data_IF_904265758065
#
_entry.id   IF_904265758065
#
_cell.length_a   1.000
_cell.length_b   1.000
_cell.length_c   1.000
_cell.angle_alpha   90.00
_cell.angle_beta   90.00
_cell.angle_gamma   90.00
#
_symmetry.space_group_name_H-M   'P 1'
#
loop_
_entity.id
_entity.type
_entity.pdbx_description
1 polymer ?
#
# COMPACT_ATOMS: atom_id res chain seq x y z
N UNK A 1 31.18 40.06 -89.00
CA UNK A 1 31.19 40.79 -87.31
C UNK A 1 29.88 41.70 -87.40
N UNK A 2 29.50 41.94 -86.85
CA UNK A 2 28.72 42.29 -86.53
C UNK A 2 28.61 42.89 -84.92
N UNK A 3 28.76 44.33 -85.11
CA UNK A 3 28.99 45.38 -83.80
C UNK A 3 27.80 45.95 -83.41
N UNK A 4 26.59 45.10 -82.44
CA UNK A 4 25.22 45.49 -81.91
C UNK A 4 25.84 47.22 -81.18
N UNK A 5 25.03 48.03 -81.78
CA UNK A 5 25.15 49.07 -80.96
C UNK A 5 23.89 49.21 -79.82
N UNK A 6 25.01 48.83 -78.17
CA UNK A 6 24.42 48.86 -77.31
C UNK A 6 23.87 50.19 -76.34
N UNK A 7 24.45 51.28 -77.24
CA UNK A 7 24.22 52.76 -76.52
C UNK A 7 22.58 52.52 -76.03
N UNK A 8 21.64 52.39 -76.63
CA UNK A 8 20.08 52.42 -76.26
C UNK A 8 19.64 51.31 -75.16
N UNK A 9 20.11 50.49 -75.08
CA UNK A 9 19.80 49.15 -73.92
C UNK A 9 20.23 49.65 -72.43
N UNK A 10 21.58 49.78 -72.59
CA UNK A 10 22.23 50.23 -71.16
C UNK A 10 21.70 51.14 -70.20
N UNK A 11 21.46 52.45 -71.02
CA UNK A 11 20.37 53.86 -70.72
C UNK A 11 18.88 53.15 -70.14
N UNK A 12 18.12 52.50 -70.71
CA UNK A 12 17.22 52.24 -70.31
C UNK A 12 17.33 51.13 -69.30
N UNK A 13 18.34 50.60 -69.01
CA UNK A 13 18.44 49.50 -68.07
C UNK A 13 18.90 50.49 -66.49
N UNK A 14 19.74 50.95 -67.02
CA UNK A 14 19.97 52.77 -65.75
C UNK A 14 19.14 53.27 -65.50
N UNK A 15 17.74 53.64 -66.36
CA UNK A 15 16.70 54.37 -65.63
C UNK A 15 15.73 53.24 -64.94
N UNK A 16 15.41 51.99 -65.44
CA UNK A 16 14.81 51.30 -64.79
C UNK A 16 15.25 50.48 -63.33
N UNK A 17 16.81 50.88 -63.55
CA UNK A 17 16.95 50.60 -62.07
C UNK A 17 17.11 51.38 -61.15
N UNK A 18 17.44 52.75 -61.97
CA UNK A 18 17.42 53.92 -61.14
C UNK A 18 15.60 54.10 -60.38
N UNK A 19 14.70 54.02 -60.84
CA UNK A 19 13.34 53.57 -60.49
C UNK A 19 12.84 52.95 -59.73
N UNK A 20 13.25 51.48 -59.75
CA UNK A 20 13.27 50.45 -59.04
C UNK A 20 14.01 50.56 -57.56
N UNK A 21 15.06 51.42 -57.30
CA UNK A 21 15.87 51.63 -56.43
C UNK A 21 15.16 52.97 -55.64
N UNK A 22 14.21 53.76 -56.44
CA UNK A 22 13.59 54.76 -55.16
C UNK A 22 12.20 54.13 -55.10
N UNK A 23 11.64 53.33 -55.58
CA UNK A 23 10.35 52.25 -54.92
C UNK A 23 10.95 51.39 -54.12
N UNK A 24 12.13 50.34 -54.30
CA UNK A 24 12.47 49.67 -52.93
C UNK A 24 12.63 50.70 -51.56
N UNK A 25 12.92 52.12 -51.84
CA UNK A 25 13.58 52.55 -50.64
C UNK A 25 12.40 53.49 -50.11
N UNK A 26 11.37 53.93 -50.78
CA UNK A 26 10.15 54.16 -50.19
C UNK A 26 9.60 53.03 -49.58
N UNK A 27 9.38 51.63 -50.03
CA UNK A 27 8.57 50.36 -49.87
C UNK A 27 9.05 50.46 -48.04
N UNK A 28 10.85 50.53 -48.24
CA UNK A 28 11.26 49.91 -47.21
C UNK A 28 11.34 51.27 -45.85
N UNK A 29 11.02 52.24 -46.47
CA UNK A 29 10.97 53.34 -45.61
C UNK A 29 9.57 53.45 -44.67
N UNK A 30 8.65 52.87 -45.34
CA UNK A 30 7.26 52.66 -45.36
C UNK A 30 7.04 51.46 -44.14
N UNK A 31 7.60 49.89 -44.53
CA UNK A 31 7.77 49.02 -43.86
C UNK A 31 8.40 49.50 -42.80
N UNK A 32 9.46 49.87 -42.40
CA UNK A 32 10.18 50.36 -40.78
C UNK A 32 8.99 51.42 -40.36
N UNK A 33 8.61 52.48 -40.83
CA UNK A 33 7.61 53.13 -39.82
C UNK A 33 6.10 52.01 -39.27
N UNK A 34 5.88 51.42 -40.20
CA UNK A 34 5.07 50.01 -39.55
C UNK A 34 5.23 49.61 -38.30
N UNK A 35 6.48 48.90 -38.62
CA UNK A 35 7.27 48.08 -37.72
C UNK A 35 7.51 49.01 -36.39
N UNK A 36 7.91 50.16 -36.50
CA UNK A 36 7.83 50.90 -35.15
C UNK A 36 6.63 51.41 -34.84
N UNK A 37 5.93 51.69 -35.31
CA UNK A 37 4.01 51.45 -34.84
C UNK A 37 3.53 50.52 -34.06
N UNK A 38 3.93 49.04 -34.36
CA UNK A 38 3.43 47.99 -34.25
C UNK A 38 4.02 47.63 -32.82
N UNK A 39 5.49 48.01 -32.52
CA UNK A 39 6.32 47.99 -31.79
C UNK A 39 5.81 48.71 -30.66
N UNK A 40 5.31 50.31 -31.06
CA UNK A 40 5.21 50.94 -29.67
C UNK A 40 3.69 50.62 -29.31
N UNK A 41 2.93 49.96 -30.12
CA UNK A 41 1.40 49.57 -29.43
C UNK A 41 1.94 48.02 -28.71
N UNK A 42 2.80 47.29 -29.22
CA UNK A 42 3.05 46.14 -28.32
C UNK A 42 3.95 46.33 -26.75
N UNK A 43 4.84 47.59 -27.08
CA UNK A 43 5.16 48.25 -25.77
C UNK A 43 4.05 48.58 -24.78
N UNK A 44 3.37 49.43 -25.19
CA UNK A 44 2.08 50.07 -24.29
C UNK A 44 0.92 48.71 -24.21
N UNK A 45 0.75 47.75 -24.66
CA UNK A 45 -0.18 46.50 -24.06
C UNK A 45 0.89 45.98 -22.73
N UNK A 46 2.22 45.66 -22.84
CA UNK A 46 3.12 45.32 -21.86
C UNK A 46 3.53 46.56 -20.56
N UNK A 47 3.83 47.46 -20.99
CA UNK A 47 4.54 48.24 -19.68
C UNK A 47 2.96 49.36 -19.10
N UNK A 48 2.09 49.00 -19.34
CA UNK A 48 0.26 49.88 -19.43
C UNK A 48 -0.44 49.13 -18.59
N UNK A 49 -0.98 48.12 -19.92
CA UNK A 49 -2.16 47.41 -18.88
C UNK A 49 -1.92 46.53 -18.45
N UNK A 50 -0.98 45.42 -18.96
CA UNK A 50 -0.34 44.05 -18.15
C UNK A 50 -0.33 44.23 -16.70
N UNK A 51 0.35 45.39 -16.39
CA UNK A 51 0.49 45.39 -14.40
C UNK A 51 -0.32 46.03 -14.43
N UNK A 52 -1.36 46.63 -14.54
CA UNK A 52 -2.40 47.48 -13.83
C UNK A 52 -3.48 46.39 -13.37
N UNK A 53 -3.42 45.03 -15.12
CA UNK A 53 -4.76 44.35 -15.13
C UNK A 53 -4.10 43.32 -14.09
N UNK A 54 -2.97 42.60 -13.57
CA UNK A 54 -2.00 41.78 -12.84
C UNK A 54 -2.48 42.43 -11.05
N UNK A 55 -2.40 43.78 -11.21
CA UNK A 55 -2.16 44.57 -10.00
C UNK A 55 -3.57 44.21 -9.22
N UNK A 56 -4.76 44.71 -10.18
CA UNK A 56 -6.15 44.24 -9.87
C UNK A 56 -6.23 43.06 -9.54
N UNK A 57 -6.23 41.80 -10.42
CA UNK A 57 -6.27 40.28 -10.20
C UNK A 57 -6.16 39.69 -8.91
N UNK A 58 -4.45 40.74 -8.55
CA UNK A 58 -3.89 40.00 -7.81
C UNK A 58 -4.35 40.73 -5.74
N UNK A 59 -5.03 41.91 -5.61
CA UNK A 59 -6.15 42.65 -5.22
C UNK A 59 -7.14 41.75 -4.91
N UNK A 60 -7.58 41.17 -6.16
CA UNK A 60 -8.98 40.67 -5.96
C UNK A 60 -9.10 39.21 -4.95
N UNK A 61 -7.54 38.28 -5.80
CA UNK A 61 -6.99 37.08 -4.86
C UNK A 61 -7.25 37.59 -3.50
N UNK A 62 -6.49 38.77 -3.66
CA UNK A 62 -5.83 38.76 -1.73
C UNK A 62 -6.99 39.24 -1.09
N UNK A 63 -8.27 39.97 -1.71
CA UNK A 63 -9.73 40.18 -0.49
C UNK A 63 -10.55 38.27 -0.71
N UNK A 64 -10.70 37.93 -1.73
CA UNK A 64 -11.28 36.81 -1.73
C UNK A 64 -10.39 35.60 -0.60
N UNK A 65 -9.14 35.81 -0.73
CA UNK A 65 -8.05 35.11 0.29
C UNK A 65 -8.63 35.07 1.83
N UNK A 66 -8.42 36.76 1.86
CA UNK A 66 -8.93 37.42 3.31
C UNK A 66 -10.62 36.96 3.72
N UNK A 67 -11.53 36.69 2.75
CA UNK A 67 -12.66 36.37 3.31
C UNK A 67 -12.87 34.70 3.37
N UNK A 68 -12.07 34.12 2.60
CA UNK A 68 -11.87 32.66 3.21
C UNK A 68 -10.94 32.58 4.27
N UNK A 69 -9.74 33.35 4.81
CA UNK A 69 -9.31 32.95 6.14
C UNK A 69 -9.90 33.96 7.24
N UNK A 70 -10.60 34.72 6.58
CA UNK A 70 -11.94 35.44 7.84
C UNK A 70 -12.62 34.00 8.23
N UNK A 71 -13.08 32.70 7.78
CA UNK A 71 -14.24 31.80 8.35
C UNK A 71 -13.54 30.84 8.51
N UNK A 72 -12.88 31.33 9.81
CA UNK A 72 -11.90 30.84 10.63
C UNK A 72 -12.34 29.19 10.85
N UNK A 73 -13.81 28.84 10.23
CA UNK A 73 -13.81 27.64 10.13
C UNK A 73 -13.69 26.67 9.29
N UNK A 74 -13.19 27.16 8.03
CA UNK A 74 -13.04 26.93 6.91
C UNK A 74 -11.61 26.06 7.10
N UNK A 75 -10.65 26.56 7.40
CA UNK A 75 -9.33 26.32 7.90
C UNK A 75 -9.33 24.42 8.62
N UNK A 76 -10.11 24.96 9.88
CA UNK A 76 -10.18 24.35 11.03
C UNK A 76 -11.02 23.15 10.34
N UNK A 77 -11.83 23.10 9.64
CA UNK A 77 -12.91 21.95 8.76
C UNK A 77 -12.12 21.37 7.60
N UNK A 78 -11.09 21.46 6.81
CA UNK A 78 -10.00 21.44 6.25
C UNK A 78 -8.92 20.47 6.92
N UNK A 79 -8.56 21.07 7.89
CA UNK A 79 -7.32 20.24 8.47
C UNK A 79 -7.97 18.88 9.63
N UNK A 80 -9.35 19.38 10.02
CA UNK A 80 -10.27 18.35 10.89
C UNK A 80 -10.85 17.44 9.90
N UNK A 81 -10.61 17.15 8.49
CA UNK A 81 -10.73 16.52 7.59
C UNK A 81 -10.00 15.41 7.28
N UNK A 82 -8.71 16.23 7.08
CA UNK A 82 -7.61 15.20 6.94
C UNK A 82 -7.37 14.97 7.97
N UNK A 83 -7.53 15.29 9.30
CA UNK A 83 -6.82 14.54 10.33
C UNK A 83 -7.44 13.82 10.57
N UNK A 84 -9.27 13.85 10.67
CA UNK A 84 -9.58 12.66 10.57
C UNK A 84 -9.77 11.61 9.94
N UNK A 85 -9.32 12.09 8.33
CA UNK A 85 -9.17 10.58 7.39
C UNK A 85 -7.79 10.19 8.12
N UNK A 86 -7.23 11.04 8.59
CA UNK A 86 -5.39 10.53 8.46
C UNK A 86 -5.88 9.24 9.44
N UNK A 87 -6.48 9.71 10.80
CA UNK A 87 -6.94 9.07 12.42
C UNK A 87 -8.02 8.13 11.44
N UNK A 88 -8.73 7.74 10.67
CA UNK A 88 -9.67 6.57 10.45
C UNK A 88 -8.37 5.64 10.06
N UNK A 89 -7.81 6.37 8.87
CA UNK A 89 -6.86 5.53 8.22
C UNK A 89 -6.11 4.50 8.93
N UNK A 90 -4.90 5.58 9.99
CA UNK A 90 -4.47 4.95 11.32
C UNK A 90 -5.07 4.33 12.08
N UNK A 91 -6.33 4.38 12.68
CA UNK A 91 -7.10 3.56 12.91
C UNK A 91 -7.66 1.97 12.43
N UNK A 92 -7.55 1.74 11.36
CA UNK A 92 -8.27 0.88 10.21
C UNK A 92 -6.75 -0.07 10.16
N UNK A 93 -5.64 0.75 10.10
CA UNK A 93 -4.29 0.25 10.05
C UNK A 93 -4.04 -0.19 10.88
N UNK A 94 -4.86 0.38 12.83
CA UNK A 94 -4.28 -0.56 14.06
C UNK A 94 -5.15 -1.71 13.84
N UNK A 95 -4.39 -3.04 13.39
CA UNK A 95 -5.14 -4.53 13.73
C UNK A 95 -5.56 -4.55 15.03
N UNK A 96 -6.84 -5.24 15.19
CA UNK A 96 -6.90 -5.39 17.03
C UNK A 96 -6.19 -6.59 17.31
N UNK A 97 -4.92 -6.37 17.69
CA UNK A 97 -3.95 -7.27 18.20
C UNK A 97 -4.13 -7.80 19.96
N UNK A 98 -5.17 -6.95 20.37
CA UNK A 98 -5.71 -7.08 21.63
C UNK A 98 -5.94 -8.75 22.29
N UNK A 99 -6.57 -9.51 21.38
CA UNK A 99 -6.82 -10.80 21.60
C UNK A 99 -5.15 -11.99 21.20
N UNK A 100 -4.58 -11.42 20.87
CA UNK A 100 -3.36 -12.13 20.33
C UNK A 100 -2.99 -13.37 21.15
N UNK A 101 -2.64 -12.61 22.84
CA UNK A 101 -2.74 -13.52 24.13
C UNK A 101 -3.50 -14.81 24.24
N UNK A 102 -4.68 -14.40 24.02
CA UNK A 102 -6.11 -15.50 24.28
C UNK A 102 -6.17 -15.95 22.60
N UNK A 103 -5.48 -15.83 21.70
CA UNK A 103 -5.47 -16.80 20.41
C UNK A 103 -4.69 -18.06 20.95
N UNK A 104 -3.39 -17.36 21.35
CA UNK A 104 -2.33 -17.84 21.18
C UNK A 104 -2.17 -18.95 22.38
N UNK A 105 -2.95 -18.35 23.77
CA UNK A 105 -3.85 -19.93 24.34
C UNK A 105 -4.89 -21.06 23.76
N UNK A 106 -5.73 -20.47 23.42
CA UNK A 106 -6.40 -21.69 22.42
C UNK A 106 -5.83 -22.29 21.59
N UNK A 107 -4.24 -21.97 20.92
CA UNK A 107 -3.85 -22.78 19.90
C UNK A 107 -2.51 -23.36 20.51
N UNK A 108 -2.32 -23.09 21.76
CA UNK A 108 -1.81 -24.24 23.06
C UNK A 108 -1.80 -25.32 23.04
N UNK A 109 -1.09 -26.56 22.45
CA UNK A 109 -1.76 -27.75 22.82
C UNK A 109 -1.74 -28.20 24.84
N UNK A 110 -2.91 -28.39 24.98
CA UNK A 110 -3.06 -29.41 26.61
C UNK A 110 -1.33 -30.08 26.49
N UNK A 111 -1.17 -30.22 28.14
CA UNK A 111 -0.12 -31.24 28.17
C UNK A 111 -0.47 -32.69 28.10
N UNK A 112 1.00 -33.34 27.37
CA UNK A 112 2.21 -32.94 27.50
C UNK A 112 2.95 -32.00 26.53
N UNK A 113 2.16 -31.60 25.07
CA UNK A 113 2.52 -31.12 23.67
C UNK A 113 2.16 -29.68 24.08
N UNK A 114 2.20 -28.89 25.36
CA UNK A 114 1.97 -27.45 25.43
C UNK A 114 3.33 -27.04 25.12
N UNK A 115 3.48 -25.96 24.42
CA UNK A 115 4.58 -25.26 24.40
C UNK A 115 4.85 -23.72 25.05
N UNK A 116 6.24 -23.97 25.39
CA UNK A 116 6.56 -22.32 26.22
C UNK A 116 6.89 -21.11 25.45
N UNK A 117 6.36 -20.32 25.19
CA UNK A 117 7.35 -19.03 24.22
C UNK A 117 7.53 -18.15 24.94
N UNK A 118 8.51 -18.02 24.45
CA UNK A 118 9.51 -16.67 25.06
C UNK A 118 9.86 -15.59 24.30
N UNK A 119 9.39 -15.48 23.08
CA UNK A 119 8.98 -14.38 22.24
C UNK A 119 8.21 -14.19 21.15
N UNK A 120 7.27 -13.55 20.98
CA UNK A 120 6.83 -13.24 19.76
C UNK A 120 7.04 -11.78 19.41
N UNK A 121 7.23 -12.22 17.55
CA UNK A 121 7.12 -10.74 16.86
C UNK A 121 6.14 -10.52 15.83
N UNK A 122 4.59 -10.02 16.04
CA UNK A 122 4.10 -9.66 15.19
C UNK A 122 4.61 -8.63 14.14
N UNK A 123 4.54 -9.07 12.60
CA UNK A 123 4.90 -8.12 11.62
C UNK A 123 3.62 -7.68 10.83
N UNK A 124 2.36 -6.78 10.94
CA UNK A 124 1.23 -6.57 10.37
C UNK A 124 1.49 -5.83 8.75
N UNK A 125 2.10 -6.07 8.25
CA UNK A 125 2.93 -5.04 6.93
C UNK A 125 3.03 -6.71 5.98
N UNK A 126 3.72 -7.68 6.75
CA UNK A 126 3.66 -9.22 5.48
C UNK A 126 2.57 -10.02 6.13
N UNK A 127 1.82 -10.06 7.22
CA UNK A 127 1.11 -10.73 7.46
C UNK A 127 1.78 -11.90 8.24
N UNK A 128 3.50 -11.54 8.84
CA UNK A 128 4.11 -12.60 9.63
C UNK A 128 3.96 -12.90 10.87
N UNK A 129 4.06 -13.79 11.47
CA UNK A 129 4.34 -13.46 12.80
C UNK A 129 5.71 -14.65 13.12
N UNK A 130 6.50 -14.36 14.25
CA UNK A 130 7.38 -15.01 14.52
C UNK A 130 7.75 -15.73 15.73
N UNK A 131 7.49 -16.90 16.10
CA UNK A 131 7.63 -17.21 17.71
C UNK A 131 8.83 -17.67 17.98
N UNK A 132 9.22 -17.69 19.27
CA UNK A 132 10.73 -18.28 19.46
C UNK A 132 10.22 -19.11 20.90
N UNK A 133 10.13 -20.56 20.82
CA UNK A 133 9.45 -21.31 21.77
C UNK A 133 10.45 -22.36 22.15
N UNK A 134 9.75 -22.87 22.94
CA UNK A 134 10.04 -24.27 23.30
C UNK A 134 9.58 -25.43 23.99
N UNK A 135 9.62 -26.64 23.94
CA UNK A 135 8.86 -27.95 23.51
C UNK A 135 9.55 -28.87 24.51
N UNK A 136 9.28 -30.02 25.20
CA UNK A 136 9.73 -30.88 26.10
C UNK A 136 10.72 -31.74 25.14
N UNK A 137 9.81 -32.73 24.18
CA UNK A 137 10.82 -32.96 23.34
C UNK A 137 10.59 -32.96 21.37
N UNK A 138 11.62 -33.18 21.05
CA UNK A 138 11.80 -33.38 19.36
C UNK A 138 10.48 -33.79 19.08
N UNK A 139 9.62 -35.17 19.41
CA UNK A 139 8.50 -35.32 18.75
C UNK A 139 7.30 -34.73 18.89
N UNK A 140 7.38 -34.04 19.86
CA UNK A 140 6.20 -32.64 20.08
C UNK A 140 6.15 -31.60 18.98
N UNK A 141 7.27 -31.46 17.94
CA UNK A 141 7.69 -30.44 17.24
C UNK A 141 6.14 -30.70 16.00
N UNK A 142 6.32 -32.09 15.65
CA UNK A 142 5.33 -32.65 14.70
C UNK A 142 3.65 -32.14 15.21
N UNK A 143 3.48 -32.52 16.13
CA UNK A 143 2.15 -32.45 16.90
C UNK A 143 2.27 -30.66 16.84
N UNK A 144 2.97 -29.64 17.36
CA UNK A 144 2.89 -28.43 17.53
C UNK A 144 2.03 -27.85 15.94
N UNK A 145 3.73 -28.08 15.08
CA UNK A 145 3.17 -27.57 13.93
C UNK A 145 1.92 -27.88 12.63
N UNK A 146 1.45 -29.64 13.24
CA UNK A 146 0.00 -29.79 12.81
C UNK A 146 -0.95 -29.39 13.28
N UNK A 147 -0.83 -28.69 14.71
CA UNK A 147 -1.66 -28.17 15.20
C UNK A 147 -1.81 -26.50 14.67
N UNK A 148 -1.47 -26.10 14.85
CA UNK A 148 -0.95 -25.29 13.91
C UNK A 148 -1.31 -24.66 12.56
N UNK A 149 -1.42 -25.82 12.02
CA UNK A 149 -1.77 -26.03 10.42
C UNK A 149 -3.26 -26.43 10.70
N UNK A 150 -3.52 -27.10 11.21
CA UNK A 150 -5.34 -27.41 11.29
C UNK A 150 -5.41 -26.04 12.21
N UNK A 151 -5.48 -25.35 12.90
CA UNK A 151 -5.95 -24.12 13.65
C UNK A 151 -7.15 -23.41 12.44
N UNK A 152 -8.62 -23.16 12.98
CA UNK A 152 -9.45 -22.61 12.49
C UNK A 152 -10.02 -21.63 13.25
N UNK A 153 -10.25 -20.69 12.73
CA UNK A 153 -11.40 -19.34 13.50
C UNK A 153 -12.93 -19.20 12.69
N UNK A 154 -13.88 -18.46 13.66
CA UNK A 154 -15.04 -18.74 13.27
C UNK A 154 -15.08 -16.83 13.80
N UNK A 155 -15.55 -16.00 12.74
CA UNK A 155 -16.37 -14.92 13.08
C UNK A 155 -17.53 -14.14 12.87
N UNK A 156 -17.95 -13.26 13.20
CA UNK A 156 -19.31 -12.48 12.48
C UNK A 156 -19.06 -11.32 11.90
N UNK A 157 -19.79 -11.34 10.57
CA UNK A 157 -19.09 -10.23 9.42
C UNK A 157 -20.78 -9.64 9.51
N UNK A 158 -20.49 -8.45 9.09
CA UNK A 158 -21.44 -7.44 8.96
C UNK A 158 -22.21 -7.97 7.73
N UNK A 159 -23.66 -7.68 7.47
CA UNK A 159 -24.28 -8.32 5.85
C UNK A 159 -24.01 -6.95 5.33
N UNK A 160 -24.57 -7.20 4.03
CA UNK A 160 -24.77 -5.87 2.84
C UNK A 160 -25.99 -5.33 3.16
N UNK A 161 -26.80 -6.03 4.08
CA UNK A 161 -28.13 -5.32 3.82
C UNK A 161 -28.76 -4.61 5.11
N UNK A 162 -27.37 -4.46 5.71
CA UNK A 162 -27.51 -4.08 7.37
C UNK A 162 -28.37 -4.11 8.09
N UNK A 163 -28.89 -5.61 8.29
CA UNK A 163 -29.70 -6.15 8.82
C UNK A 163 -29.16 -6.96 9.32
N UNK A 164 -27.59 -6.67 10.17
CA UNK A 164 -27.50 -7.92 11.09
C UNK A 164 -25.77 -8.76 10.63
N UNK A 165 -25.74 -9.88 11.12
CA UNK A 165 -23.93 -10.31 11.20
C UNK A 165 -24.52 -11.63 10.78
N UNK A 166 -23.76 -12.50 9.63
CA UNK A 166 -23.47 -13.76 9.35
C UNK A 166 -22.19 -14.25 9.94
N UNK A 167 -22.51 -15.61 10.46
CA UNK A 167 -21.80 -16.53 10.93
C UNK A 167 -20.50 -16.96 10.04
N UNK A 168 -19.58 -16.90 10.02
CA UNK A 168 -18.37 -17.47 9.31
C UNK A 168 -18.05 -18.52 10.35
N UNK A 169 -17.87 -19.61 9.94
CA UNK A 169 -16.86 -21.36 10.40
C UNK A 169 -15.72 -21.48 9.97
N UNK A 170 -14.99 -21.83 10.85
CA UNK A 170 -14.05 -22.89 10.40
C UNK A 170 -13.02 -22.54 9.20
N UNK A 171 -12.67 -21.18 8.78
CA UNK A 171 -11.83 -20.14 7.68
C UNK A 171 -10.11 -20.62 8.94
N UNK A 172 -8.90 -20.73 7.88
CA UNK A 172 -7.80 -21.09 8.44
C UNK A 172 -7.17 -19.87 9.34
N UNK A 173 -6.56 -20.11 10.33
CA UNK A 173 -5.94 -18.93 11.01
C UNK A 173 -4.46 -18.55 10.41
N UNK A 174 -3.76 -20.08 10.00
CA UNK A 174 -2.07 -19.97 9.10
C UNK A 174 -2.82 -20.28 8.03
N UNK A 175 -2.02 -19.75 7.18
CA UNK A 175 -2.24 -20.21 5.52
C UNK A 175 -1.03 -21.22 5.16
N UNK A 176 0.24 -20.86 6.44
CA UNK A 176 1.90 -21.05 6.25
C UNK A 176 2.56 -21.24 7.91
N UNK A 177 2.55 -22.54 8.06
CA UNK A 177 3.50 -22.64 9.56
C UNK A 177 4.57 -23.68 9.06
N UNK A 178 6.02 -23.19 9.52
CA UNK A 178 7.26 -23.54 9.34
C UNK A 178 7.94 -23.35 10.44
N UNK A 179 9.01 -24.51 10.91
CA UNK A 179 9.70 -24.77 11.98
C UNK A 179 10.88 -24.64 11.91
N UNK A 180 12.29 -23.84 12.08
CA UNK A 180 13.45 -23.71 12.49
C UNK A 180 14.13 -23.80 13.26
N UNK A 181 15.83 -23.91 13.04
CA UNK A 181 16.58 -24.20 14.23
C UNK A 181 15.85 -24.69 15.41
N UNK A 182 16.05 -25.91 15.04
CA UNK A 182 15.76 -26.65 16.76
C UNK A 182 16.41 -27.60 17.04
N UNK A 183 16.86 -26.88 18.44
CA UNK A 183 18.06 -27.09 19.62
C UNK A 183 17.27 -27.61 20.77
N UNK A 184 18.41 -28.57 21.57
CA UNK A 184 18.98 -28.39 23.04
C UNK A 184 19.31 -27.20 23.69
N UNK A 185 18.43 -26.89 24.81
CA UNK A 185 18.68 -25.86 25.69
C UNK A 185 18.07 -26.21 26.97
N UNK A 186 18.39 -24.97 27.76
CA UNK A 186 18.18 -25.49 29.36
C UNK A 186 17.10 -23.99 29.25
N UNK A 187 15.65 -24.59 29.91
CA UNK A 187 14.84 -23.85 30.79
C UNK A 187 15.37 -23.13 31.93
N UNK A 188 14.57 -22.29 31.80
CA UNK A 188 14.67 -21.34 33.56
C UNK A 188 15.02 -22.11 34.57
N UNK A 189 14.62 -23.31 34.84
CA UNK A 189 14.84 -24.07 35.83
C UNK A 189 15.87 -25.34 35.55
N UNK A 190 16.61 -25.31 34.42
CA UNK A 190 17.81 -25.80 34.35
C UNK A 190 17.46 -27.55 33.29
N UNK A 191 16.06 -27.56 33.22
CA UNK A 191 15.28 -28.67 32.72
C UNK A 191 15.45 -28.44 30.93
N UNK A 192 16.01 -29.83 30.54
CA UNK A 192 16.53 -29.86 28.98
C UNK A 192 15.16 -29.77 28.22
N UNK A 193 15.13 -28.95 27.78
CA UNK A 193 14.28 -28.05 26.48
C UNK A 193 14.11 -28.03 25.04
N UNK A 194 13.87 -28.62 23.84
CA UNK A 194 13.82 -28.59 22.34
C UNK A 194 13.31 -26.94 22.13
N UNK A 195 14.65 -25.99 22.15
CA UNK A 195 14.45 -24.38 21.61
C UNK A 195 14.39 -24.69 20.15
N UNK A 196 13.08 -23.46 19.79
CA UNK A 196 13.23 -23.42 18.03
C UNK A 196 12.17 -22.31 17.90
N UNK A 197 12.68 -22.04 16.48
CA UNK A 197 11.73 -20.93 15.82
C UNK A 197 10.60 -21.46 14.74
N UNK A 198 9.28 -20.66 14.95
CA UNK A 198 8.24 -20.56 14.28
C UNK A 198 8.11 -19.70 13.58
N UNK A 199 7.87 -19.50 12.02
CA UNK A 199 7.65 -18.79 11.56
C UNK A 199 5.92 -19.09 10.94
N UNK A 200 4.79 -17.90 10.87
CA UNK A 200 3.73 -18.52 10.56
C UNK A 200 3.50 -17.00 9.73
N UNK A 201 2.63 -17.68 8.91
CA UNK A 201 1.77 -16.15 7.55
C UNK A 201 0.05 -16.79 8.66
N UNK A 202 -0.34 -15.30 9.03
CA UNK A 202 -1.66 -15.56 9.49
C UNK A 202 -2.47 -15.01 8.42
N UNK A 203 -3.78 -15.29 8.69
CA UNK A 203 -5.15 -14.43 7.93
C UNK A 203 -5.29 -13.15 9.16
N UNK A 204 -5.07 -12.21 7.95
CA UNK A 204 -5.21 -10.95 7.95
C UNK A 204 -7.01 -10.74 9.01
N UNK A 205 -7.70 -10.99 8.59
CA UNK A 205 -8.81 -11.19 8.82
C UNK A 205 -8.96 -11.78 11.00
N UNK A 206 -7.85 -12.28 11.38
CA UNK A 206 -7.69 -12.92 12.83
C UNK A 206 -7.78 -11.24 13.70
N UNK A 207 -6.93 -9.51 13.10
CA UNK A 207 -6.69 -8.77 13.32
C UNK A 207 -7.78 -7.21 12.64
N UNK A 208 -8.74 -7.96 12.08
CA UNK A 208 -9.92 -7.39 11.40
C UNK A 208 -10.91 -6.26 12.00
N UNK A 209 -10.90 -5.37 12.55
CA UNK A 209 -11.46 -4.33 13.57
C UNK A 209 -13.33 -4.56 13.59
N UNK A 210 -13.72 -4.92 11.97
CA UNK A 210 -15.14 -4.44 11.74
C UNK A 210 -15.64 -6.00 12.17
N UNK A 211 -15.09 -7.00 12.24
CA UNK A 211 -15.46 -8.97 12.60
C UNK A 211 -15.86 -8.71 14.16
N UNK A 212 -16.76 -8.92 14.76
CA UNK A 212 -17.66 -9.14 16.16
C UNK A 212 -16.99 -10.91 16.25
N UNK A 213 -16.67 -11.08 17.51
CA UNK A 213 -16.75 -12.33 17.88
C UNK A 213 -16.06 -13.63 17.30
N UNK A 214 -14.06 -12.89 17.04
CA UNK A 214 -13.69 -14.20 16.91
C UNK A 214 -13.24 -15.02 17.94
N UNK A 215 -13.41 -16.31 17.26
CA UNK A 215 -12.90 -17.30 18.21
C UNK A 215 -11.94 -18.46 17.42
N UNK A 216 -11.40 -18.32 17.64
CA UNK A 216 -9.87 -19.32 17.19
C UNK A 216 -9.99 -20.59 18.05
N UNK A 217 -10.00 -21.81 17.22
CA UNK A 217 -10.29 -23.32 17.71
C UNK A 217 -9.37 -24.21 17.03
N UNK A 218 -8.87 -24.86 17.80
CA UNK A 218 -8.19 -26.61 17.47
C UNK A 218 -9.30 -27.22 17.02
N UNK A 219 -9.83 -27.77 15.78
CA UNK A 219 -10.94 -28.65 14.76
C UNK A 219 -10.20 -30.52 16.13
N UNK A 220 -11.24 -30.80 16.66
CA UNK A 220 -10.74 -32.11 17.12
C UNK A 220 -10.46 -33.14 16.18
N UNK A 221 -10.94 -32.74 15.38
CA UNK A 221 -10.04 -34.40 14.46
C UNK A 221 -8.84 -34.39 14.34
N UNK A 222 -8.66 -35.20 15.34
CA UNK A 222 -7.49 -36.23 15.43
C UNK A 222 -6.10 -35.81 14.70
N UNK A 223 -5.37 -34.71 15.41
CA UNK A 223 -4.38 -33.73 14.57
C UNK A 223 -2.95 -34.69 14.47
N UNK A 224 -3.04 -35.28 13.64
CA UNK A 224 -2.00 -36.50 14.10
C UNK A 224 -2.68 -37.58 12.98
N UNK A 225 -2.19 -36.89 11.22
CA UNK A 225 -1.86 -37.73 10.35
C UNK A 225 -0.60 -39.21 10.85
N UNK A 226 0.24 -38.67 11.85
CA UNK A 226 1.48 -39.09 12.24
C UNK A 226 1.24 -40.58 13.22
N UNK A 227 -0.19 -40.38 14.04
CA UNK A 227 -0.83 -41.10 14.79
C UNK A 227 -1.26 -42.43 14.12
N UNK A 228 -1.17 -42.53 12.78
CA UNK A 228 -1.58 -43.21 11.72
C UNK A 228 -0.70 -43.82 10.78
N UNK A 229 0.64 -43.39 11.20
CA UNK A 229 2.03 -43.78 10.32
C UNK A 229 1.90 -45.98 11.08
N UNK A 230 1.29 -46.15 9.88
CA UNK A 230 1.71 -48.09 10.39
C UNK A 230 3.24 -48.32 10.17
N UNK A 231 3.24 -48.79 11.44
CA UNK A 231 4.89 -49.17 11.58
C UNK A 231 5.11 -50.04 10.44
N UNK A 232 5.81 -49.59 9.76
CA UNK A 232 6.07 -50.66 8.48
C UNK A 232 6.93 -51.52 8.75
N UNK A 233 7.31 -51.56 10.12
CA UNK A 233 8.90 -52.25 10.56
C UNK A 233 8.28 -52.87 12.26
N UNK A 234 6.69 -52.94 12.68
CA UNK A 234 6.66 -53.45 13.32
C UNK A 234 6.72 -54.92 13.16
N UNK A 235 7.10 -56.01 13.52
CA UNK A 235 7.05 -57.22 13.66
C UNK A 235 6.04 -58.28 14.35
N UNK A 236 5.24 -57.81 14.40
CA UNK A 236 3.56 -58.39 14.23
C UNK A 236 2.40 -57.53 13.21
N UNK A 237 1.94 -57.80 12.54
CA UNK A 237 0.75 -57.16 12.21
C UNK A 237 -0.55 -57.51 13.17
N UNK A 238 -0.85 -56.88 14.63
CA UNK A 238 -2.15 -57.35 15.23
C UNK A 238 -3.35 -56.97 14.51
N UNK A 239 -4.08 -57.87 14.21
CA UNK A 239 -5.53 -58.09 13.50
C UNK A 239 -6.29 -56.49 13.31
N UNK A 240 -6.85 -55.93 12.93
CA UNK A 240 -8.27 -55.33 12.59
C UNK A 240 -9.46 -56.39 13.39
N UNK A 241 -9.88 -56.04 14.71
CA UNK A 241 -11.13 -56.63 14.96
C UNK A 241 -12.10 -55.47 14.50
N UNK A 242 -13.22 -55.85 13.37
CA UNK A 242 -14.57 -55.51 12.72
C UNK A 242 -14.92 -55.72 14.16
N UNK A 243 -15.66 -54.49 14.73
CA UNK A 243 -16.61 -54.67 15.63
C UNK A 243 -17.97 -53.75 14.66
N UNK A 244 -18.61 -54.84 14.06
CA UNK A 244 -20.15 -54.63 13.99
C UNK A 244 -20.95 -54.69 14.74
N UNK A 245 -22.09 -53.53 14.52
CA UNK A 245 -23.38 -53.26 14.85
C UNK A 245 -23.02 -51.64 16.15
#
# INVERSE_FOLDING_TARGET
MIEINLLPAVKQDFIRAKRLKRIITSVSILVTIVALGLLGLAATVVYAIQPVTSSFLDKAIDEDLAKLNQDKNLTRNLTIQNQLSSITQLHEQKGNVVNIFEYLKALNPAAPNNLTISKMQLDPSTTTMNIEASAADFSRLAIIKDTFNAAVFSYAKPKDDGGGFDKVKDEKVFSEVSITDPSLSNDSDGKSVVSFKMALTYNPLLFDWTLKNIIVSIPQKNTTPTANSVNLFAENPTKKEEVAQ
#
